data_IF_043402678997
#
_entry.id   IF_043402678997
#
_cell.length_a   1.000
_cell.length_b   1.000
_cell.length_c   1.000
_cell.angle_alpha   90.00
_cell.angle_beta   90.00
_cell.angle_gamma   90.00
#
_symmetry.space_group_name_H-M   'P 1'
#
loop_
_entity.id
_entity.type
_entity.pdbx_description
1 polymer ?
#
# COMPACT_ATOMS: atom_id res chain seq x y z
N UNK A 1 10.88 25.83 -13.29
CA UNK A 1 10.09 24.82 -12.73
C UNK A 1 10.67 23.56 -12.01
N UNK A 2 10.80 23.85 -11.29
CA UNK A 2 11.56 22.34 -10.63
C UNK A 2 10.71 21.35 -10.65
N UNK A 3 11.06 20.72 -11.68
CA UNK A 3 10.25 19.11 -11.65
C UNK A 3 11.06 17.96 -10.67
N UNK A 4 10.70 18.17 -9.75
CA UNK A 4 10.61 17.02 -8.23
C UNK A 4 10.87 15.60 -8.66
N UNK A 5 11.89 15.86 -8.88
CA UNK A 5 12.32 13.89 -9.35
C UNK A 5 12.19 13.45 -7.89
N UNK A 6 11.09 12.32 -8.11
CA UNK A 6 10.36 11.56 -7.07
C UNK A 6 12.05 10.45 -7.51
N UNK A 7 13.00 10.67 -6.72
CA UNK A 7 13.87 9.23 -6.38
C UNK A 7 13.15 8.53 -6.46
N UNK A 8 13.13 7.22 -7.36
CA UNK A 8 12.41 5.74 -7.36
C UNK A 8 13.33 5.22 -6.34
N UNK A 9 12.52 5.36 -4.75
CA UNK A 9 13.19 5.16 -3.75
C UNK A 9 13.45 3.34 -3.58
N UNK A 10 14.80 2.52 -4.32
CA UNK A 10 14.91 1.49 -3.83
C UNK A 10 14.43 0.79 -2.45
N UNK A 11 13.25 0.16 -2.21
CA UNK A 11 13.35 -0.45 -0.92
C UNK A 11 14.57 -0.81 -0.52
N UNK A 12 15.37 -1.11 -0.88
CA UNK A 12 16.99 -2.17 -0.74
C UNK A 12 17.80 -0.93 -0.26
N UNK A 13 17.48 0.50 -0.39
CA UNK A 13 18.74 1.54 -0.50
C UNK A 13 18.00 2.36 0.91
N UNK A 14 17.09 1.88 1.71
CA UNK A 14 16.38 2.57 2.92
C UNK A 14 17.86 2.39 3.51
N UNK A 15 17.88 3.14 4.70
CA UNK A 15 18.17 3.21 6.13
C UNK A 15 17.47 2.68 6.75
N UNK A 16 17.64 1.84 8.26
CA UNK A 16 16.48 1.63 8.96
C UNK A 16 15.90 2.24 10.09
N UNK A 17 16.57 3.78 9.53
CA UNK A 17 15.53 4.88 10.12
C UNK A 17 14.45 5.72 9.34
N UNK A 18 15.02 5.49 7.82
CA UNK A 18 13.78 5.68 6.92
C UNK A 18 12.71 4.52 6.48
N UNK A 19 13.26 3.72 6.96
CA UNK A 19 11.86 2.55 6.88
C UNK A 19 11.03 2.43 8.08
N UNK A 20 11.78 2.75 9.38
CA UNK A 20 11.09 2.99 10.21
C UNK A 20 9.76 3.85 10.28
N UNK A 21 10.04 4.96 10.13
CA UNK A 21 9.76 6.13 9.33
C UNK A 21 8.72 5.94 8.12
N UNK A 22 8.71 5.27 7.25
CA UNK A 22 8.21 4.83 5.89
C UNK A 22 7.11 3.93 6.76
N UNK A 23 7.45 2.55 7.64
CA UNK A 23 6.48 1.80 8.05
C UNK A 23 4.99 2.43 9.15
N UNK A 24 5.95 3.28 9.75
CA UNK A 24 5.05 4.21 10.36
C UNK A 24 3.96 5.35 9.67
N UNK A 25 4.40 5.99 8.72
CA UNK A 25 3.64 6.78 8.13
C UNK A 25 2.77 5.85 7.25
N UNK A 26 3.04 4.89 6.14
CA UNK A 26 2.33 3.96 5.47
C UNK A 26 1.27 3.59 6.19
N UNK A 27 1.47 2.88 7.31
CA UNK A 27 0.23 2.12 8.60
C UNK A 27 -1.11 3.65 8.90
N UNK A 28 -0.40 4.89 8.71
CA UNK A 28 -1.31 6.24 8.83
C UNK A 28 -2.18 6.31 7.87
N UNK A 29 -1.38 6.01 6.54
CA UNK A 29 -1.97 6.79 4.77
C UNK A 29 -2.76 5.10 4.48
N UNK A 30 -2.69 4.07 4.92
CA UNK A 30 -3.11 2.93 4.25
C UNK A 30 -4.71 2.71 4.14
N UNK A 31 -5.48 3.44 5.24
CA UNK A 31 -7.08 3.81 4.73
C UNK A 31 -7.25 4.51 3.71
N UNK A 32 -5.96 5.18 2.92
CA UNK A 32 -6.15 6.26 2.24
C UNK A 32 -5.80 5.78 0.76
N UNK A 33 -5.08 4.77 0.78
CA UNK A 33 -4.32 3.98 -0.24
C UNK A 33 -5.52 3.05 -0.93
N UNK A 34 -6.38 3.27 -2.13
CA UNK A 34 -7.31 2.68 -2.46
C UNK A 34 -6.03 0.97 -3.06
N UNK A 35 -5.91 0.42 -2.48
CA UNK A 35 -4.66 -0.93 -2.95
C UNK A 35 -5.48 -1.75 -3.70
N UNK A 36 -6.73 -1.75 -3.10
CA UNK A 36 -8.01 -2.74 -3.73
C UNK A 36 -8.62 -2.60 -4.76
N UNK A 37 -8.18 -1.09 -5.55
CA UNK A 37 -8.77 -1.08 -6.77
C UNK A 37 -7.43 -0.62 -7.73
N UNK A 38 -6.25 -1.50 -7.55
CA UNK A 38 -5.11 -2.00 -8.10
C UNK A 38 -5.75 -2.87 -8.99
N UNK A 39 -5.32 -2.74 -10.61
CA UNK A 39 -4.98 -3.90 -11.19
C UNK A 39 -3.84 -4.98 -10.40
N UNK A 40 -3.99 -6.54 -10.49
CA UNK A 40 -2.95 -7.27 -10.37
C UNK A 40 -1.54 -6.85 -11.14
N UNK A 41 -1.67 -6.50 -12.01
CA UNK A 41 -0.83 -6.10 -12.82
C UNK A 41 0.24 -4.59 -11.74
N UNK A 42 -0.50 -3.56 -11.62
CA UNK A 42 -0.39 -2.43 -10.83
C UNK A 42 0.12 -3.15 -9.09
N UNK A 43 -0.79 -3.62 -8.70
CA UNK A 43 -0.10 -4.46 -7.32
C UNK A 43 1.20 -5.31 -7.35
N UNK A 44 1.28 -5.96 -8.32
CA UNK A 44 3.12 -6.48 -8.66
C UNK A 44 3.75 -5.26 -8.92
N UNK A 45 3.57 -4.30 -9.94
CA UNK A 45 4.45 -3.44 -10.07
C UNK A 45 5.13 -2.30 -9.01
N UNK A 46 3.83 -1.92 -8.22
CA UNK A 46 3.68 -0.87 -7.36
C UNK A 46 3.27 -1.16 -5.51
N UNK A 47 3.31 -2.60 -5.22
CA UNK A 47 2.79 -2.62 -3.84
C UNK A 47 4.43 -4.26 -3.70
N UNK A 48 4.27 -5.08 -4.35
CA UNK A 48 5.10 -6.01 -4.30
C UNK A 48 7.09 -5.51 -3.63
N UNK A 49 7.62 -4.65 -4.44
CA UNK A 49 9.09 -4.14 -4.21
C UNK A 49 8.66 -3.43 -2.64
N UNK A 50 7.01 -3.20 -1.89
CA UNK A 50 7.25 -2.75 -1.21
C UNK A 50 6.79 -2.92 0.44
N UNK A 51 6.80 -5.04 0.19
CA UNK A 51 5.94 -5.59 1.06
C UNK A 51 6.89 -6.12 2.15
N UNK A 52 7.89 -5.17 2.64
CA UNK A 52 8.77 -5.46 4.05
C UNK A 52 7.65 -4.16 4.65
N UNK A 53 8.12 -2.97 4.36
CA UNK A 53 7.28 -1.85 4.83
C UNK A 53 5.52 -2.21 5.19
N UNK A 54 5.18 -3.22 5.00
CA UNK A 54 3.35 -3.25 5.06
C UNK A 54 3.50 -4.50 6.15
N UNK A 55 2.44 -4.86 6.74
CA UNK A 55 2.65 -5.64 8.02
C UNK A 55 2.33 -6.42 7.56
N UNK A 56 2.43 -7.82 7.77
CA UNK A 56 2.01 -9.11 7.03
C UNK A 56 0.90 -9.90 6.53
N UNK A 57 -0.20 -9.17 7.61
CA UNK A 57 -1.68 -9.90 7.48
C UNK A 57 -2.06 -8.57 6.60
N UNK A 58 -1.64 -7.70 6.44
CA UNK A 58 -2.42 -6.49 5.61
C UNK A 58 -1.62 -6.81 4.22
N UNK A 59 -0.54 -7.24 3.80
CA UNK A 59 0.17 -7.35 2.33
C UNK A 59 -0.60 -8.98 2.49
N UNK A 60 -0.91 -10.10 3.11
CA UNK A 60 -1.12 -11.46 2.91
C UNK A 60 -2.58 -11.02 2.39
N UNK A 61 -3.52 -10.12 2.92
CA UNK A 61 -5.21 -10.16 2.38
C UNK A 61 -4.99 -9.62 1.06
N UNK A 62 -4.57 -8.57 1.08
CA UNK A 62 -4.38 -7.48 -0.21
C UNK A 62 -3.69 -8.77 -1.48
N UNK A 63 -2.79 -9.40 -1.26
CA UNK A 63 -2.36 -10.30 -2.12
C UNK A 63 -3.68 -11.53 -2.54
N UNK A 64 -4.32 -11.66 -1.81
CA UNK A 64 -5.63 -12.16 -2.07
C UNK A 64 -6.58 -12.34 -2.57
N UNK A 65 -6.91 -11.14 -2.05
CA UNK A 65 -7.70 -10.45 -2.74
C UNK A 65 -7.52 -9.95 -4.47
N UNK A 66 -6.07 -9.60 -4.62
CA UNK A 66 -5.89 -9.92 -5.96
C UNK A 66 -5.42 -11.44 -7.09
N UNK A 67 -5.40 -12.40 -6.33
CA UNK A 67 -5.49 -13.54 -6.71
C UNK A 67 -7.07 -14.15 -7.12
N UNK A 68 -7.63 -13.93 -5.88
CA UNK A 68 -9.09 -14.86 -5.97
C UNK A 68 -10.23 -13.44 -5.61
N UNK A 69 -11.18 -12.88 -7.02
CA UNK A 69 -12.10 -12.16 -6.60
C UNK A 69 -13.13 -12.47 -5.59
N UNK A 70 -13.27 -13.78 -5.69
CA UNK A 70 -14.36 -13.96 -4.15
C UNK A 70 -13.79 -13.82 -2.72
N UNK A 71 -12.69 -13.18 -2.78
CA UNK A 71 -11.36 -13.19 -1.32
C UNK A 71 -11.89 -11.63 -1.32
N UNK A 72 -13.20 -11.08 -0.28
CA UNK A 72 -13.33 -9.98 0.08
C UNK A 72 -12.44 -9.64 1.32
N UNK A 73 -11.91 -8.39 0.72
CA UNK A 73 -10.77 -7.99 1.90
C UNK A 73 -11.36 -7.51 3.25
N UNK A 74 -10.61 -7.77 4.51
CA UNK A 74 -11.35 -7.42 5.44
C UNK A 74 -11.48 -6.08 5.68
N UNK A 75 -13.06 -5.62 5.97
CA UNK A 75 -13.22 -5.02 6.60
C UNK A 75 -12.17 -3.56 7.59
N UNK A 76 -12.00 -4.27 8.39
CA UNK A 76 -10.48 -4.00 9.50
C UNK A 76 -9.61 -2.94 8.76
N UNK A 77 -9.51 -3.14 7.49
CA UNK A 77 -8.32 -2.77 6.72
C UNK A 77 -9.30 -1.92 5.75
N UNK A 78 -10.42 -1.84 5.35
CA UNK A 78 -11.18 -0.87 4.47
C UNK A 78 -12.25 -0.29 5.25
N UNK A 79 -12.05 0.69 6.40
CA UNK A 79 -13.39 2.24 6.39
C UNK A 79 -12.65 3.20 7.11
N UNK A 80 -13.48 4.20 6.50
CA UNK A 80 -14.25 4.78 5.62
C UNK A 80 -13.47 5.28 3.84
N UNK A 81 -14.39 4.85 2.76
CA UNK A 81 -14.60 5.69 2.03
C UNK A 81 -16.18 6.24 2.78
N UNK A 82 -15.82 6.86 3.48
CA UNK A 82 -17.03 7.65 3.61
C UNK A 82 -16.86 9.01 2.91
N UNK A 83 -17.03 8.87 1.63
CA UNK A 83 -17.03 9.93 0.78
C UNK A 83 -18.43 10.46 0.53
N UNK A 84 -19.01 11.29 1.97
CA UNK A 84 -20.12 11.70 1.58
C UNK A 84 -20.08 12.94 1.30
N UNK A 85 -20.16 13.46 -0.33
CA UNK A 85 -20.22 14.94 -0.50
C UNK A 85 -21.26 15.65 -0.11
N UNK A 86 -21.52 16.21 0.72
CA UNK A 86 -22.65 16.87 0.86
C UNK A 86 -22.81 17.98 -0.70
#
# INVERSE_FOLDING_TARGET
>A
MGLAQNPTLDPNDLSDADFKTMKYTLQHCLPWIGFFSLSSKEFSQKVRPYKKLLRRQIYENLLNSHLDPDIKPIDNILLPRDIRFD
#
